data_IF_720852921516
#
_entry.id   IF_720852921516
#
_cell.length_a   1.000
_cell.length_b   1.000
_cell.length_c   1.000
_cell.angle_alpha   90.00
_cell.angle_beta   90.00
_cell.angle_gamma   90.00
#
_symmetry.space_group_name_H-M   'P 1'
#
loop_
_entity.id
_entity.type
_entity.pdbx_description
1 polymer ?
#
# COMPACT_ATOMS: atom_id res chain seq x y z
N UNK A 1 8.64 -17.79 -28.26
CA UNK A 1 7.61 -17.67 -26.80
C UNK A 1 7.91 -17.65 -25.51
N UNK A 2 8.83 -17.07 -24.98
CA UNK A 2 9.38 -17.27 -23.91
C UNK A 2 8.06 -17.02 -22.45
N UNK A 3 8.39 -18.35 -22.24
CA UNK A 3 7.98 -19.14 -20.65
C UNK A 3 7.41 -18.02 -19.92
N UNK A 4 6.75 -17.15 -19.33
CA UNK A 4 6.46 -16.16 -18.65
C UNK A 4 5.81 -16.96 -16.90
N UNK A 5 7.87 -17.05 -16.61
CA UNK A 5 7.64 -17.97 -15.24
C UNK A 5 7.00 -16.48 -14.41
N UNK A 6 6.18 -17.29 -13.92
CA UNK A 6 4.76 -16.70 -12.86
C UNK A 6 5.40 -17.03 -11.71
N UNK A 7 6.42 -17.63 -11.40
CA UNK A 7 7.00 -17.80 -10.42
C UNK A 7 8.42 -17.26 -10.27
N UNK A 8 8.60 -16.31 -9.59
CA UNK A 8 9.79 -15.34 -9.29
C UNK A 8 10.20 -15.13 -8.18
N UNK A 9 11.52 -14.78 -7.57
CA UNK A 9 11.62 -14.58 -6.59
C UNK A 9 11.13 -13.34 -5.71
N UNK A 10 10.94 -12.75 -6.65
CA UNK A 10 10.36 -10.97 -6.02
C UNK A 10 8.28 -11.36 -5.97
N UNK A 11 8.29 -12.41 -6.69
CA UNK A 11 6.76 -12.31 -6.97
C UNK A 11 6.19 -13.11 -5.32
N UNK A 12 7.07 -14.13 -5.17
CA UNK A 12 6.82 -15.03 -3.88
C UNK A 12 7.52 -14.20 -2.40
N UNK A 13 8.07 -13.28 -2.46
CA UNK A 13 8.39 -12.20 -1.75
C UNK A 13 7.17 -11.22 -1.39
N UNK A 14 6.42 -11.12 -2.70
CA UNK A 14 5.29 -10.23 -2.24
C UNK A 14 4.29 -10.62 -1.77
N UNK A 15 4.12 -11.96 -2.31
CA UNK A 15 2.63 -12.82 -2.17
C UNK A 15 3.07 -13.37 -0.74
N UNK A 16 4.10 -13.65 -0.12
CA UNK A 16 4.15 -14.00 1.17
C UNK A 16 3.36 -13.04 2.13
N UNK A 17 3.50 -11.50 1.93
CA UNK A 17 2.96 -10.58 2.59
C UNK A 17 1.38 -10.75 2.83
N UNK A 18 0.32 -11.71 2.38
CA UNK A 18 -0.60 -12.36 2.42
C UNK A 18 -1.05 -13.37 3.64
N UNK A 19 -0.23 -14.06 3.81
CA UNK A 19 -0.21 -14.93 4.76
C UNK A 19 0.16 -14.30 5.79
N UNK A 20 1.28 -13.45 5.70
CA UNK A 20 1.42 -11.96 6.65
C UNK A 20 0.09 -11.64 7.54
N UNK A 21 -0.05 -10.95 6.22
CA UNK A 21 -1.55 -10.47 6.44
C UNK A 21 -2.48 -11.01 7.73
N UNK A 22 -2.73 -12.47 6.63
CA UNK A 22 -3.66 -13.18 7.75
C UNK A 22 -3.56 -13.31 9.15
N UNK A 23 -2.31 -13.42 9.16
CA UNK A 23 -1.95 -14.30 10.53
C UNK A 23 -1.79 -12.67 11.38
N UNK A 24 -1.47 -11.40 10.89
CA UNK A 24 -1.67 -10.36 11.80
C UNK A 24 -2.94 -10.55 12.67
N UNK A 25 -4.53 -11.34 12.14
CA UNK A 25 -5.45 -11.09 12.28
C UNK A 25 -5.77 -11.92 13.63
N UNK A 26 -4.53 -13.06 13.59
CA UNK A 26 -4.97 -14.08 14.65
C UNK A 26 -3.66 -13.95 15.49
N UNK A 27 -2.97 -13.24 15.55
CA UNK A 27 -2.02 -12.92 16.46
C UNK A 27 -2.34 -11.21 17.24
N UNK A 28 -2.55 -12.01 19.07
CA UNK A 28 -2.83 -10.97 19.83
C UNK A 28 -1.39 -10.20 20.41
N UNK A 29 -0.54 -11.09 20.36
CA UNK A 29 1.00 -10.60 20.96
C UNK A 29 1.61 -9.18 20.48
N UNK A 30 1.81 -8.32 21.08
CA UNK A 30 2.31 -6.71 20.87
C UNK A 30 3.61 -6.93 19.69
N UNK A 31 4.44 -7.96 20.59
CA UNK A 31 5.90 -8.70 20.09
C UNK A 31 5.90 -9.16 18.34
N UNK A 32 5.16 -10.22 18.55
CA UNK A 32 4.72 -10.93 17.41
C UNK A 32 4.33 -9.72 15.82
N UNK A 33 3.61 -9.13 16.32
CA UNK A 33 2.93 -8.01 15.68
C UNK A 33 3.87 -7.16 15.14
N UNK A 34 4.59 -6.86 16.32
CA UNK A 34 5.91 -6.07 16.04
C UNK A 34 7.29 -6.67 14.81
N UNK A 35 7.11 -7.97 15.04
CA UNK A 35 7.97 -9.19 13.67
C UNK A 35 7.00 -9.24 12.74
N UNK A 36 5.84 -9.34 12.60
CA UNK A 36 4.62 -9.61 11.12
C UNK A 36 4.90 -8.23 10.31
N UNK A 37 4.66 -6.97 11.21
CA UNK A 37 5.36 -5.66 10.59
C UNK A 37 6.75 -5.57 9.81
N UNK A 38 7.77 -5.85 10.63
CA UNK A 38 8.84 -5.76 10.28
C UNK A 38 8.74 -6.54 9.26
N UNK A 39 8.78 -8.10 9.25
CA UNK A 39 8.79 -9.13 8.08
C UNK A 39 8.72 -8.60 7.14
N UNK A 40 7.28 -7.95 7.07
CA UNK A 40 6.29 -7.47 5.44
C UNK A 40 7.49 -6.39 4.90
N UNK A 41 7.66 -5.60 5.76
CA UNK A 41 8.60 -4.18 5.24
C UNK A 41 9.76 -4.66 4.76
N UNK A 42 10.13 -5.86 5.57
CA UNK A 42 11.92 -6.03 4.85
C UNK A 42 11.65 -6.78 3.70
N UNK A 43 10.22 -7.80 3.76
CA UNK A 43 10.02 -8.18 1.91
C UNK A 43 9.49 -7.06 1.33
N UNK A 44 9.00 -6.03 1.59
CA UNK A 44 8.82 -5.32 0.28
C UNK A 44 10.25 -4.31 -0.01
N UNK A 45 11.38 -4.49 0.89
CA UNK A 45 12.24 -3.50 0.96
C UNK A 45 12.93 -4.94 -0.46
N UNK A 46 13.21 -5.87 0.01
CA UNK A 46 13.65 -6.87 -0.67
C UNK A 46 13.23 -7.52 -2.56
N UNK A 47 12.37 -7.41 -2.64
CA UNK A 47 11.38 -7.31 -3.36
C UNK A 47 11.62 -6.23 -4.66
N UNK A 48 11.35 -4.72 -3.88
CA UNK A 48 11.65 -3.55 -4.95
C UNK A 48 13.28 -3.35 -5.16
N UNK A 49 14.09 -3.97 -4.18
CA UNK A 49 15.52 -4.70 -4.64
C UNK A 49 15.98 -4.96 -5.92
N UNK A 50 15.42 -6.59 -5.61
CA UNK A 50 15.59 -7.32 -6.59
C UNK A 50 15.14 -6.62 -7.56
N UNK A 51 13.31 -6.32 -8.24
CA UNK A 51 12.93 -5.93 -9.26
C UNK A 51 13.74 -4.99 -10.13
N UNK A 52 14.47 -3.63 -9.56
CA UNK A 52 15.83 -2.97 -9.58
C UNK A 52 16.34 -3.28 -10.46
N UNK A 53 16.53 -4.39 -10.18
CA UNK A 53 18.33 -5.86 -10.49
C UNK A 53 17.40 -6.48 -11.95
N UNK A 54 16.18 -6.34 -12.36
CA UNK A 54 15.88 -7.14 -13.65
C UNK A 54 15.15 -8.31 -13.56
N UNK A 55 14.47 -8.69 -12.20
CA UNK A 55 14.29 -9.31 -12.12
C UNK A 55 12.74 -9.22 -11.65
N UNK A 56 11.93 -8.56 -12.95
CA UNK A 56 10.41 -8.36 -12.97
C UNK A 56 9.40 -9.44 -14.16
N UNK A 57 8.68 -9.68 -13.46
CA UNK A 57 7.55 -10.84 -14.41
C UNK A 57 6.62 -9.43 -14.21
N UNK A 58 5.74 -9.56 -15.76
CA UNK A 58 4.45 -8.64 -16.05
C UNK A 58 3.48 -8.87 -14.92
N UNK A 59 3.40 -10.03 -14.22
CA UNK A 59 2.32 -10.39 -13.23
C UNK A 59 3.04 -10.17 -12.14
N UNK A 60 4.29 -10.18 -11.36
CA UNK A 60 4.69 -9.49 -10.44
C UNK A 60 4.64 -7.91 -10.33
N UNK A 61 4.79 -7.39 -11.31
CA UNK A 61 4.32 -5.86 -11.42
C UNK A 61 3.23 -5.16 -10.79
N UNK A 62 1.82 -5.95 -11.06
CA UNK A 62 0.52 -6.37 -10.78
C UNK A 62 0.38 -6.31 -9.44
N UNK A 63 1.11 -7.69 -8.83
CA UNK A 63 0.94 -8.33 -7.95
C UNK A 63 1.76 -7.86 -6.79
N UNK A 64 2.90 -7.18 -6.72
CA UNK A 64 3.34 -6.33 -5.80
C UNK A 64 2.47 -4.87 -4.74
N UNK A 65 2.26 -4.53 -5.62
CA UNK A 65 0.90 -3.15 -5.38
C UNK A 65 0.30 -3.59 -4.49
N UNK A 66 -0.38 -4.44 -5.04
CA UNK A 66 -1.80 -5.37 -4.37
C UNK A 66 -0.98 -5.78 -2.99
N UNK A 67 -0.04 -6.84 -2.84
CA UNK A 67 -0.06 -7.85 -2.02
C UNK A 67 0.51 -6.49 -0.54
N UNK A 68 1.49 -5.36 -0.95
CA UNK A 68 1.53 -4.81 -0.08
C UNK A 68 0.55 -3.72 0.94
N UNK A 69 -0.50 -3.43 -0.24
CA UNK A 69 -1.68 -2.82 0.11
C UNK A 69 -2.20 -3.39 1.15
N UNK A 70 -2.39 -4.61 0.83
CA UNK A 70 -3.13 -5.69 1.35
C UNK A 70 -3.11 -6.07 2.79
N UNK A 71 -1.40 -5.88 2.93
CA UNK A 71 -0.95 -6.22 4.31
C UNK A 71 -1.15 -4.86 5.30
N UNK A 72 -1.11 -3.28 4.81
CA UNK A 72 -1.33 -2.35 5.40
C UNK A 72 -2.82 -2.66 5.85
N UNK A 73 -3.63 -2.79 5.10
CA UNK A 73 -5.45 -2.71 4.50
C UNK A 73 -5.21 -3.25 6.42
N UNK A 74 -4.85 -4.66 5.96
CA UNK A 74 -5.29 -5.55 7.32
C UNK A 74 -4.81 -5.84 8.44
N UNK A 75 -4.03 -5.09 8.64
CA UNK A 75 -3.54 -4.44 9.85
C UNK A 75 -3.79 -3.46 10.58
N UNK A 76 -4.21 -2.42 9.60
CA UNK A 76 -5.04 -1.12 9.99
C UNK A 76 -6.66 -1.52 10.88
N UNK A 77 -7.05 -2.76 10.06
CA UNK A 77 -8.61 -3.58 10.24
C UNK A 77 -8.36 -3.87 11.38
N UNK A 78 -7.73 -4.95 11.97
CA UNK A 78 -7.30 -5.69 12.91
C UNK A 78 -7.35 -4.62 14.09
N UNK A 79 -6.49 -3.44 13.87
CA UNK A 79 -6.78 -2.08 14.78
C UNK A 79 -8.29 -1.43 15.05
N UNK A 80 -8.76 -1.38 14.14
CA UNK A 80 -10.01 -0.69 14.17
C UNK A 80 -11.09 -2.19 14.64
N UNK A 81 -11.00 -3.49 14.51
CA UNK A 81 -11.92 -4.19 15.22
C UNK A 81 -11.83 -4.33 16.36
N UNK A 82 -10.54 -3.98 17.20
CA UNK A 82 -10.28 -4.28 18.22
C UNK A 82 -10.50 -3.20 18.86
N UNK A 83 -10.76 -1.95 18.26
CA UNK A 83 -11.40 -0.48 19.29
C UNK A 83 -10.09 0.46 19.56
N UNK A 84 -9.01 -0.08 18.61
CA UNK A 84 -7.78 1.11 18.69
C UNK A 84 -7.49 2.05 18.29
N UNK A 85 -8.23 1.91 17.41
CA UNK A 85 -8.38 2.54 15.88
C UNK A 85 -10.04 3.12 15.94
N UNK A 86 -10.62 4.24 15.11
CA UNK A 86 -12.05 4.83 15.19
C UNK A 86 -12.06 4.38 13.70
N UNK A 87 -13.25 4.84 13.27
CA UNK A 87 -13.63 4.33 11.75
C UNK A 87 -13.14 5.48 10.96
N UNK A 88 -13.72 6.83 11.23
CA UNK A 88 -13.00 8.12 11.10
C UNK A 88 -10.95 7.55 10.70
N UNK A 89 -10.71 7.21 11.37
CA UNK A 89 -8.89 7.33 11.19
C UNK A 89 -8.78 6.19 10.47
N UNK A 90 -9.45 4.78 10.58
CA UNK A 90 -9.56 4.36 9.61
C UNK A 90 -9.52 4.59 8.01
N UNK A 91 -10.96 5.31 7.71
CA UNK A 91 -11.04 5.98 6.57
C UNK A 91 -9.96 6.94 5.86
N UNK A 92 -9.49 7.89 7.06
CA UNK A 92 -8.22 8.70 6.88
C UNK A 92 -7.24 8.05 6.04
N UNK A 93 -6.87 6.85 6.83
CA UNK A 93 -5.10 5.85 6.82
C UNK A 93 -5.34 5.51 5.43
N UNK A 94 -6.56 4.94 5.13
CA UNK A 94 -6.75 4.14 4.09
C UNK A 94 -7.12 4.58 2.39
N UNK A 95 -7.67 6.45 2.95
CA UNK A 95 -8.15 7.36 1.55
C UNK A 95 -7.30 7.34 0.85
N UNK A 96 -5.96 7.56 0.45
CA UNK A 96 -5.35 7.50 -0.81
C UNK A 96 -4.97 6.32 -1.69
N UNK A 97 -5.84 5.33 -0.82
CA UNK A 97 -4.75 3.94 -1.56
C UNK A 97 -6.55 3.64 -1.90
N UNK A 98 -7.43 3.80 -1.47
CA UNK A 98 -8.60 3.85 -1.72
C UNK A 98 -9.40 4.43 -2.99
N UNK A 99 -8.96 5.83 -2.81
CA UNK A 99 -8.23 6.83 -4.25
C UNK A 99 -7.83 6.33 -5.99
N UNK A 100 -6.60 6.01 -5.08
CA UNK A 100 -6.01 5.66 -6.69
C UNK A 100 -6.58 4.09 -7.20
N UNK A 101 -6.43 2.90 -5.94
CA UNK A 101 -7.76 1.84 -6.45
C UNK A 101 -8.79 2.22 -7.24
N UNK A 102 -9.60 3.29 -6.73
CA UNK A 102 -10.53 3.67 -7.65
C UNK A 102 -10.44 4.28 -9.42
N UNK A 103 -8.99 5.61 -9.04
CA UNK A 103 -9.17 6.23 -10.46
C UNK A 103 -7.88 4.79 -11.48
N UNK A 104 -7.33 3.90 -10.84
CA UNK A 104 -6.44 3.37 -11.45
C UNK A 104 -8.10 2.33 -12.52
N UNK A 105 -9.19 1.76 -11.43
CA UNK A 105 -10.34 1.27 -12.12
C UNK A 105 -10.59 2.15 -13.48
N UNK A 106 -10.79 3.44 -12.76
CA UNK A 106 -11.40 4.30 -13.71
C UNK A 106 -10.80 4.43 -15.36
N UNK A 107 -9.15 4.57 -15.01
CA UNK A 107 -8.48 4.88 -16.18
C UNK A 107 -8.45 3.51 -16.80
N UNK A 108 -8.78 2.29 -16.17
CA UNK A 108 -8.65 0.80 -17.40
C UNK A 108 -10.05 0.65 -17.99
N UNK A 109 -11.20 1.50 -17.67
CA UNK A 109 -12.32 1.62 -17.65
C UNK A 109 -12.79 2.29 -19.28
N UNK A 110 -12.15 3.40 -19.42
CA UNK A 110 -12.16 4.69 -19.94
C UNK A 110 -10.92 4.92 -20.83
N UNK A 111 -11.55 4.56 -22.11
CA UNK A 111 -10.84 5.00 -23.37
C UNK A 111 -9.93 6.44 -22.96
N UNK A 112 -8.91 5.96 -23.47
CA UNK A 112 -7.57 7.34 -23.69
C UNK A 112 -7.19 7.87 -22.39
N UNK A 113 -6.92 6.89 -21.09
CA UNK A 113 -6.31 7.03 -20.04
C UNK A 113 -5.34 5.86 -19.90
N UNK A 114 -4.25 5.85 -19.88
CA UNK A 114 -2.96 5.06 -19.53
C UNK A 114 -3.02 4.45 -18.08
N UNK A 115 -3.44 3.57 -17.20
CA UNK A 115 -3.30 2.71 -16.40
C UNK A 115 -1.63 3.02 -15.96
N UNK A 116 -1.04 3.19 -16.82
CA UNK A 116 0.74 2.44 -16.39
C UNK A 116 0.74 4.01 -15.65
N UNK A 117 -0.15 5.17 -15.87
CA UNK A 117 0.44 6.62 -15.15
C UNK A 117 0.42 6.73 -14.12
N UNK A 118 -0.20 5.24 -13.11
CA UNK A 118 -0.10 5.56 -11.70
C UNK A 118 0.82 4.66 -10.89
N UNK A 119 1.99 5.07 -11.73
CA UNK A 119 3.44 4.42 -11.10
C UNK A 119 3.47 5.28 -9.97
N UNK A 120 3.99 4.84 -8.72
CA UNK A 120 4.22 5.54 -7.69
C UNK A 120 5.22 6.87 -7.41
N UNK A 121 4.13 8.24 -7.35
CA UNK A 121 4.78 9.10 -7.54
C UNK A 121 5.42 9.81 -6.06
N UNK A 122 6.39 10.39 -5.42
CA UNK A 122 6.70 11.59 -4.34
C UNK A 122 5.60 11.32 -3.35
N UNK A 123 3.79 11.71 -3.71
CA UNK A 123 3.41 12.32 -2.45
C UNK A 123 2.46 10.71 -2.46
N UNK A 124 2.31 10.18 -3.14
CA UNK A 124 2.33 8.58 -2.52
C UNK A 124 3.00 7.80 -1.31
N UNK A 125 4.23 8.16 -2.18
CA UNK A 125 5.26 7.39 -1.07
C UNK A 125 5.68 8.30 0.12
N UNK A 126 5.35 9.55 0.38
CA UNK A 126 4.96 10.38 1.59
C UNK A 126 4.00 9.38 2.31
N UNK A 127 3.12 9.23 1.90
CA UNK A 127 1.61 8.19 2.42
C UNK A 127 1.72 7.35 2.98
N UNK A 128 2.80 6.66 2.48
CA UNK A 128 3.52 5.03 2.94
C UNK A 128 3.80 4.95 3.56
N UNK A 129 5.13 5.61 3.53
CA UNK A 129 5.99 5.83 4.53
C UNK A 129 5.48 6.11 6.14
N UNK A 130 4.35 7.72 5.86
CA UNK A 130 3.38 7.85 6.93
C UNK A 130 2.69 6.46 7.74
N UNK A 131 1.86 5.75 6.93
CA UNK A 131 1.03 4.60 7.23
C UNK A 131 1.86 3.42 7.88
N UNK A 132 2.91 3.19 7.76
CA UNK A 132 3.94 2.33 8.16
C UNK A 132 4.40 2.76 9.62
N UNK A 133 4.52 4.40 9.35
CA UNK A 133 5.08 5.09 11.13
C UNK A 133 3.53 5.01 11.62
N UNK A 134 2.83 4.68 11.21
CA UNK A 134 1.19 4.98 12.01
C UNK A 134 1.17 3.18 12.58
N UNK A 135 1.11 2.41 12.05
CA UNK A 135 1.03 0.64 12.43
C UNK A 135 2.46 1.06 13.32
N UNK A 136 3.59 1.41 13.20
CA UNK A 136 4.71 0.84 14.22
C UNK A 136 4.17 1.75 15.41
N UNK A 137 3.32 2.87 15.13
CA UNK A 137 2.83 3.99 16.75
C UNK A 137 2.06 3.07 17.41
N UNK A 138 0.42 2.55 16.62
CA UNK A 138 -0.34 1.39 17.12
C UNK A 138 0.40 0.50 18.02
N UNK A 139 1.79 0.24 17.49
CA UNK A 139 1.73 -0.89 17.95
C UNK A 139 3.22 -0.73 19.01
N UNK A 140 3.80 0.16 18.81
CA UNK A 140 4.89 0.44 19.89
C UNK A 140 4.42 1.58 20.92
N UNK A 141 3.91 2.75 20.81
CA UNK A 141 3.46 4.20 21.24
C UNK A 141 2.44 4.62 20.60
N UNK A 142 1.27 4.05 21.44
CA UNK A 142 -0.44 4.09 20.58
C UNK A 142 -0.48 5.80 20.70
N UNK A 143 0.04 6.66 21.84
CA UNK A 143 -0.12 7.80 22.39
C UNK A 143 0.43 8.78 21.20
N UNK A 144 0.66 8.38 20.25
CA UNK A 144 1.70 9.24 19.10
C UNK A 144 0.56 8.74 17.63
N UNK A 145 -0.09 7.90 17.99
CA UNK A 145 -0.64 7.61 16.20
C UNK A 145 -2.01 8.87 16.11
N UNK A 146 -2.39 9.60 17.12
CA UNK A 146 -3.40 10.33 16.67
C UNK A 146 -2.95 11.31 16.35
N UNK A 147 -1.82 11.79 16.22
CA UNK A 147 -0.88 12.70 16.16
C UNK A 147 -0.60 12.84 14.61
N UNK A 148 0.00 11.77 14.11
CA UNK A 148 -0.19 10.91 12.60
C UNK A 148 -0.83 11.33 11.72
N UNK A 149 -2.47 11.11 12.04
CA UNK A 149 -3.96 11.09 11.46
C UNK A 149 -3.72 12.41 10.40
N UNK A 150 -3.75 13.53 11.18
CA UNK A 150 -4.00 14.97 10.66
C UNK A 150 -2.91 14.44 9.43
N UNK A 151 -1.15 14.40 9.86
CA UNK A 151 -0.21 14.34 8.52
C UNK A 151 -0.63 13.28 7.30
N UNK A 152 -1.14 12.19 7.52
CA UNK A 152 -1.67 11.48 6.67
C UNK A 152 -2.98 12.15 5.65
N UNK A 153 -3.76 12.47 6.36
CA UNK A 153 -4.90 13.24 5.95
C UNK A 153 -4.31 14.31 4.95
N UNK A 154 -3.35 15.29 5.54
CA UNK A 154 -2.68 15.89 4.25
C UNK A 154 -1.90 15.39 3.37
N UNK A 155 -0.92 14.57 3.74
CA UNK A 155 -0.16 13.82 2.89
C UNK A 155 -1.12 13.15 1.58
N UNK A 156 -2.48 12.35 2.20
CA UNK A 156 -3.29 11.61 1.08
C UNK A 156 -3.85 12.31 0.09
N UNK A 157 -4.50 14.01 1.04
CA UNK A 157 -5.42 15.03 -0.06
C UNK A 157 -4.14 15.07 -1.08
N UNK A 158 -3.00 15.63 -0.89
CA UNK A 158 -1.73 15.92 -2.15
C UNK A 158 -1.97 15.08 -2.57
N UNK A 159 -1.63 13.66 -2.58
CA UNK A 159 -1.45 12.77 -3.28
C UNK A 159 -2.21 12.36 -3.99
N UNK A 160 -3.79 12.28 -3.92
CA UNK A 160 -4.82 12.79 -4.44
C UNK A 160 -5.43 13.48 -5.65
N UNK A 161 -4.76 14.82 -5.03
CA UNK A 161 -4.47 15.78 -5.98
C UNK A 161 -3.98 15.69 -6.90
N UNK A 162 -2.45 15.48 -6.79
CA UNK A 162 -1.62 15.04 -7.67
C UNK A 162 -2.15 14.05 -8.83
N UNK A 163 -2.53 12.49 -8.37
CA UNK A 163 -3.18 11.74 -9.37
C UNK A 163 -4.29 12.67 -10.34
N UNK A 164 -5.29 13.02 -9.92
CA UNK A 164 -6.21 13.63 -10.39
C UNK A 164 -6.15 14.82 -11.35
N UNK A 165 -5.41 15.52 -10.84
CA UNK A 165 -4.88 16.53 -12.04
C UNK A 165 -3.92 16.22 -13.01
N UNK A 166 -3.43 14.64 -12.90
CA UNK A 166 -2.46 14.16 -14.07
C UNK A 166 -3.62 13.65 -14.82
N UNK A 167 -4.52 12.80 -13.95
CA UNK A 167 -5.61 11.91 -14.99
C UNK A 167 -6.84 13.36 -15.65
N UNK A 168 -6.71 14.26 -15.70
CA UNK A 168 -7.41 15.36 -16.15
C UNK A 168 -6.62 16.03 -17.19
N UNK A 169 -5.39 15.81 -17.11
CA UNK A 169 -3.91 16.46 -18.19
C UNK A 169 -4.13 15.71 -19.11
N UNK A 170 -4.20 14.25 -18.76
CA UNK A 170 -4.26 12.89 -19.97
C UNK A 170 -5.64 13.24 -20.77
N UNK A 171 -6.53 13.14 -20.18
CA UNK A 171 -7.60 13.23 -21.21
C UNK A 171 -8.00 14.94 -21.94
N UNK A 172 -7.63 15.82 -21.66
CA UNK A 172 -7.24 17.14 -22.06
C UNK A 172 -6.08 17.32 -23.45
N UNK A 173 -5.26 15.84 -23.71
CA UNK A 173 -4.40 15.52 -24.61
C UNK A 173 -4.67 14.24 -25.41
N UNK A 174 -5.34 13.64 -25.43
CA UNK A 174 -6.60 12.92 -26.38
C UNK A 174 -7.23 13.32 -27.03
#
# INVERSE_FOLDING_TARGET
>A
MSSSRVLTVPNLLSLSRLPLAAAFLFVEGRSARVVLVGLASLTDFFDGWLARRGQTSQLGALLDPIADKTFVLVAILAFLIEGAVTASEFFIVISRDLATAIGFIVAYLLPGLDPRAFKARWPGKVVTVLQLAALFALLLRPAVFPALVPLIALASAWAIADYTLMLHRQRVRS
#
